data_IF_294168476236
#
_entry.id   IF_294168476236
#
_cell.length_a   1.000
_cell.length_b   1.000
_cell.length_c   1.000
_cell.angle_alpha   90.00
_cell.angle_beta   90.00
_cell.angle_gamma   90.00
#
_symmetry.space_group_name_H-M   'P 1'
#
loop_
_entity.id
_entity.type
_entity.pdbx_description
1 polymer ?
#
# COMPACT_ATOMS: atom_id res chain seq x y z
N UNK A 1 -6.65 -20.82 0.18
CA UNK A 1 -5.48 -19.40 0.63
C UNK A 1 -5.30 -18.78 -0.81
N UNK A 2 -6.08 -17.56 -1.51
CA UNK A 2 -5.65 -17.24 -2.49
C UNK A 2 -4.46 -16.05 -2.01
N UNK A 3 -3.81 -16.17 -3.55
CA UNK A 3 -2.16 -14.99 -3.41
C UNK A 3 -2.68 -14.03 -4.64
N UNK A 4 -2.45 -12.91 -4.28
CA UNK A 4 -3.18 -11.97 -5.51
C UNK A 4 -1.94 -10.57 -5.42
N UNK A 5 -1.32 -10.61 -6.91
CA UNK A 5 -0.54 -9.71 -7.10
C UNK A 5 -0.98 -8.18 -7.63
N UNK A 6 -0.60 -7.09 -7.45
CA UNK A 6 -1.03 -6.28 -8.22
C UNK A 6 -0.29 -5.36 -8.16
N UNK A 7 -0.37 -4.11 -9.22
CA UNK A 7 0.11 -2.68 -9.23
C UNK A 7 -1.11 -1.79 -9.19
N UNK A 8 -0.35 -0.58 -8.58
CA UNK A 8 -1.65 0.28 -8.26
C UNK A 8 -1.22 1.66 -7.93
N UNK A 9 -1.42 2.47 -8.78
CA UNK A 9 -1.21 3.98 -9.26
C UNK A 9 -1.46 4.87 -8.42
N UNK A 10 -0.70 5.48 -7.68
CA UNK A 10 -0.80 5.93 -6.52
C UNK A 10 -1.22 8.08 -6.80
N UNK A 11 -1.76 8.91 -6.25
CA UNK A 11 -1.76 10.08 -6.53
C UNK A 11 -1.35 10.53 -5.30
N UNK A 12 -1.08 12.16 -5.76
CA UNK A 12 0.17 12.85 -4.29
C UNK A 12 -1.07 13.87 -3.70
N UNK A 13 -2.11 13.81 -3.67
CA UNK A 13 -3.85 14.63 -3.22
C UNK A 13 -4.68 14.23 -2.75
N UNK A 14 -4.76 13.02 -2.75
CA UNK A 14 -5.82 11.99 -2.93
C UNK A 14 -5.45 10.70 -2.35
N UNK A 15 -5.72 9.76 -0.94
CA UNK A 15 -5.56 8.65 -0.64
C UNK A 15 -6.30 7.86 -1.49
N UNK A 16 -5.61 6.30 -2.23
CA UNK A 16 -6.30 5.34 -2.67
C UNK A 16 -6.17 4.41 -1.97
N UNK A 17 -7.68 3.13 -2.03
CA UNK A 17 -7.28 2.24 -1.27
C UNK A 17 -6.48 0.95 -2.02
N UNK A 18 -5.32 0.72 -1.34
CA UNK A 18 -4.44 -0.32 -1.83
C UNK A 18 -5.00 -2.44 -1.56
N UNK A 19 -5.75 -2.59 -0.33
CA UNK A 19 -6.38 -3.51 -0.12
C UNK A 19 -7.01 -3.05 1.41
N UNK A 20 -7.84 -4.74 1.89
CA UNK A 20 -8.38 -4.79 2.87
C UNK A 20 -10.25 -4.38 2.13
N UNK A 21 -10.92 -4.11 3.43
CA UNK A 21 -12.52 -3.82 3.52
C UNK A 21 -13.36 -5.11 3.45
N UNK A 22 -12.64 -6.47 3.25
CA UNK A 22 -13.67 -7.93 3.71
C UNK A 22 -13.22 -8.04 5.23
N UNK A 23 -14.18 -9.33 4.89
CA UNK A 23 -14.37 -10.16 6.23
C UNK A 23 -13.07 -10.93 6.57
N UNK A 24 -11.90 -10.83 5.93
CA UNK A 24 -11.04 -11.90 5.81
C UNK A 24 -9.50 -11.10 6.40
N UNK A 25 -8.71 -11.38 7.32
CA UNK A 25 -7.32 -11.12 7.39
C UNK A 25 -6.45 -11.27 5.86
N UNK A 26 -5.77 -10.54 5.78
CA UNK A 26 -4.50 -10.34 4.89
C UNK A 26 -3.53 -9.84 5.50
N UNK A 27 -2.38 -11.02 4.88
CA UNK A 27 -1.17 -10.31 4.82
C UNK A 27 -0.63 -9.78 3.79
N UNK A 28 -0.04 -8.32 3.43
CA UNK A 28 0.32 -8.18 2.67
C UNK A 28 1.97 -7.68 2.64
N UNK A 29 2.24 -7.48 1.17
CA UNK A 29 3.45 -7.37 1.45
C UNK A 29 3.71 -6.08 -0.16
N UNK A 30 4.15 -5.13 0.60
CA UNK A 30 4.14 -3.91 -0.10
C UNK A 30 5.71 -3.09 -1.05
N UNK A 31 5.77 -3.26 -2.13
CA UNK A 31 7.09 -2.96 -2.89
C UNK A 31 6.78 -1.38 -3.28
N UNK A 32 7.88 -0.84 -3.07
CA UNK A 32 8.39 1.03 -3.65
C UNK A 32 8.77 0.06 -4.85
N UNK A 33 8.19 0.23 -6.24
CA UNK A 33 8.72 -0.46 -7.43
C UNK A 33 9.91 0.97 -8.20
N UNK A 34 10.25 1.89 -7.36
CA UNK A 34 10.58 3.29 -8.57
C UNK A 34 12.22 2.82 -7.97
N UNK A 35 13.20 2.93 -9.03
CA UNK A 35 14.57 3.33 -8.35
C UNK A 35 14.91 4.79 -8.36
N UNK A 36 14.59 5.81 -8.50
CA UNK A 36 15.07 6.83 -8.45
C UNK A 36 14.85 7.43 -7.04
N UNK A 37 15.53 8.54 -6.95
CA UNK A 37 16.11 9.13 -5.38
C UNK A 37 14.84 9.79 -5.29
N UNK A 38 14.06 10.26 -4.11
CA UNK A 38 13.30 11.06 -3.45
C UNK A 38 11.78 10.83 -4.39
N UNK A 39 11.58 9.32 -4.72
CA UNK A 39 10.19 9.23 -5.24
C UNK A 39 9.78 7.86 -4.27
N UNK A 40 8.87 8.05 -3.23
CA UNK A 40 8.22 7.77 -1.83
C UNK A 40 7.32 7.19 -2.26
N UNK A 41 6.67 6.26 -1.86
CA UNK A 41 5.38 5.48 -1.54
C UNK A 41 4.89 5.89 -0.16
N UNK A 42 3.60 6.41 -0.03
CA UNK A 42 3.11 6.78 1.55
C UNK A 42 2.03 6.31 1.93
N UNK A 43 2.14 5.35 3.12
CA UNK A 43 0.84 4.23 3.27
C UNK A 43 0.37 4.78 4.55
N UNK A 44 -0.80 4.31 4.79
CA UNK A 44 -1.91 4.96 5.94
C UNK A 44 -3.15 4.50 6.27
N UNK A 45 -4.17 5.13 6.94
CA UNK A 45 -5.45 5.11 7.24
C UNK A 45 -6.09 5.89 5.98
N UNK A 46 -7.27 5.98 5.62
CA UNK A 46 -7.97 6.67 4.69
C UNK A 46 -7.70 8.37 4.39
N UNK A 47 -7.69 8.76 5.91
CA UNK A 47 -7.33 10.55 6.25
C UNK A 47 -6.05 10.66 6.19
N UNK A 48 -5.23 10.07 5.61
CA UNK A 48 -3.83 9.93 5.73
C UNK A 48 -3.46 10.80 4.57
N UNK A 49 -2.38 12.15 5.22
CA UNK A 49 -1.94 13.24 4.14
C UNK A 49 -0.26 12.72 4.14
N UNK A 50 0.14 13.27 2.76
CA UNK A 50 1.73 12.66 2.80
C UNK A 50 2.80 13.51 4.46
N UNK A 51 2.45 14.32 4.74
CA UNK A 51 2.97 14.69 5.71
C UNK A 51 3.05 14.05 7.24
N UNK A 52 1.57 12.40 6.92
CA UNK A 52 1.24 12.50 7.93
C UNK A 52 1.00 10.55 8.29
N UNK A 53 1.80 9.58 7.89
CA UNK A 53 2.07 8.73 7.11
C UNK A 53 3.33 7.84 7.09
N UNK A 54 3.49 6.43 6.98
CA UNK A 54 4.64 5.55 6.86
C UNK A 54 5.08 5.70 5.21
N UNK A 55 6.34 6.19 5.02
CA UNK A 55 6.63 6.27 3.62
C UNK A 55 7.64 4.82 3.52
N UNK A 56 7.79 4.28 2.38
CA UNK A 56 8.74 3.89 1.26
C UNK A 56 9.77 4.18 0.76
N UNK A 57 11.39 3.89 1.27
CA UNK A 57 12.28 4.65 -0.20
C UNK A 57 12.24 3.90 -1.19
N UNK A 58 12.68 4.39 -2.34
CA UNK A 58 12.63 3.86 -3.38
C UNK A 58 13.45 2.16 -3.52
N UNK A 59 12.54 1.30 -3.83
CA UNK A 59 13.09 -0.04 -3.67
C UNK A 59 12.83 -0.87 -2.79
N UNK A 60 12.16 -0.14 -1.62
CA UNK A 60 11.79 -0.98 -0.07
C UNK A 60 11.05 -1.68 -0.19
N UNK A 61 10.50 -2.43 0.87
CA UNK A 61 9.70 -3.59 0.97
C UNK A 61 9.22 -3.71 2.23
N UNK A 62 7.56 -3.67 2.67
CA UNK A 62 7.44 -3.49 3.64
C UNK A 62 5.78 -4.82 3.90
N UNK A 63 6.08 -5.72 4.98
CA UNK A 63 5.00 -6.40 5.15
C UNK A 63 3.91 -5.99 6.03
N UNK A 64 2.95 -5.87 6.09
CA UNK A 64 1.89 -5.70 7.36
C UNK A 64 1.03 -6.72 7.11
N UNK A 65 0.18 -6.98 8.67
CA UNK A 65 -0.84 -7.50 8.75
C UNK A 65 -2.47 -6.51 8.89
N UNK A 66 -3.16 -7.21 8.41
CA UNK A 66 -4.60 -6.60 8.48
C UNK A 66 -5.90 -7.38 8.68
N UNK A 67 -6.30 -7.05 9.47
CA UNK A 67 -7.53 -7.87 10.31
C UNK A 67 -8.63 -7.85 9.73
N UNK A 68 -9.58 -8.53 9.69
CA UNK A 68 -11.01 -8.19 9.00
C UNK A 68 -11.48 -6.72 9.20
N UNK A 69 -11.70 -6.48 7.98
CA UNK A 69 -12.24 -4.98 8.11
C UNK A 69 -11.37 -4.02 8.02
N UNK A 70 -10.15 -4.47 8.07
CA UNK A 70 -8.73 -3.23 8.17
C UNK A 70 -8.70 -3.11 6.26
N UNK A 71 -8.72 -1.58 6.36
CA UNK A 71 -8.36 -1.02 4.88
C UNK A 71 -6.78 -0.03 4.98
N UNK A 72 -6.12 -0.77 3.81
CA UNK A 72 -5.22 -0.04 3.74
C UNK A 72 -5.13 1.21 2.66
N UNK A 73 -4.67 2.13 2.77
CA UNK A 73 -4.40 3.05 1.82
C UNK A 73 -3.31 4.00 1.34
N UNK A 74 -2.81 4.27 0.35
CA UNK A 74 -1.73 5.16 0.10
C UNK A 74 -1.58 6.02 -1.06
N UNK A 75 -0.44 6.67 -1.12
CA UNK A 75 -0.41 7.91 -1.28
C UNK A 75 1.08 8.08 -2.42
N UNK A 76 1.53 8.74 -3.21
CA UNK A 76 2.58 8.68 -3.88
C UNK A 76 3.52 10.24 -3.96
N UNK A 77 4.73 10.36 -3.65
CA UNK A 77 5.22 11.89 -4.09
C UNK A 77 6.98 11.74 -4.80
N UNK A 78 6.80 11.73 -5.92
CA UNK A 78 5.87 12.67 -6.40
C UNK A 78 4.35 11.98 -6.99
N UNK A 79 3.06 12.52 -7.53
CA UNK A 79 2.48 12.04 -8.21
C UNK A 79 2.59 10.74 -9.58
N UNK A 80 1.10 9.82 -9.06
CA UNK A 80 1.59 8.30 -10.49
C UNK A 80 2.61 7.88 -10.23
N UNK A 81 3.06 7.73 -8.93
CA UNK A 81 4.11 6.32 -8.72
C UNK A 81 3.36 4.99 -8.49
N UNK A 82 3.73 4.08 -8.75
CA UNK A 82 3.10 2.86 -8.45
C UNK A 82 3.45 1.96 -7.62
N UNK A 83 2.57 1.18 -6.55
CA UNK A 83 3.22 0.27 -4.98
C UNK A 83 2.83 -0.87 -5.70
N UNK A 84 3.86 -2.01 -5.37
CA UNK A 84 3.32 -3.43 -6.10
C UNK A 84 3.02 -4.22 -4.93
N UNK A 85 1.85 -4.70 -4.91
CA UNK A 85 1.32 -5.52 -3.98
C UNK A 85 1.17 -7.26 -3.91
N UNK A 86 1.69 -7.83 -2.77
CA UNK A 86 1.42 -9.43 -3.11
C UNK A 86 0.12 -9.12 -1.23
N UNK A 87 -0.60 -9.73 -2.10
CA UNK A 87 -1.98 -10.07 -1.19
C UNK A 87 -1.74 -11.15 -0.91
N UNK A 88 -1.43 -11.65 0.71
CA UNK A 88 -2.17 -13.20 0.80
C UNK A 88 -3.64 -13.10 2.20
N UNK A 89 -4.47 -13.79 0.90
CA UNK A 89 -5.80 -13.88 2.17
C UNK A 89 -5.99 -14.80 2.88
N UNK A 90 -6.17 -15.00 3.80
CA UNK A 90 -6.06 -15.91 5.08
C UNK A 90 -7.50 -16.42 5.61
N UNK A 91 -8.64 -17.37 4.56
CA UNK A 91 -9.98 -17.32 4.96
C UNK A 91 -10.28 -18.46 5.55
N UNK A 92 -9.56 -19.35 6.27
CA UNK A 92 -10.24 -20.71 6.54
C UNK A 92 -10.33 -20.46 7.74
#
# INVERSE_FOLDING_TARGET
>A
MPIITSLITLSNTTATEIVGGDNMPHQVTLHNTTKSSNEYVHIGPADMTLANSIHLDPGQTIQITLRPGDVLYGMSDPNGLEVGILDIQNND
#
